data_IF_107609336951
#
_entry.id   IF_107609336951
#
_cell.length_a   1.000
_cell.length_b   1.000
_cell.length_c   1.000
_cell.angle_alpha   90.00
_cell.angle_beta   90.00
_cell.angle_gamma   90.00
#
_symmetry.space_group_name_H-M   'P 1'
#
loop_
_entity.id
_entity.type
_entity.pdbx_description
1 polymer ?
#
# COMPACT_ATOMS: atom_id res chain seq x y z
N UNK A 1 9.21 8.58 -6.89
CA UNK A 1 9.59 7.18 -5.30
C UNK A 1 10.11 6.02 -6.07
N UNK A 2 9.67 5.61 -7.20
CA UNK A 2 10.19 4.59 -7.82
C UNK A 2 11.55 4.69 -9.53
N UNK A 3 11.94 5.88 -9.36
CA UNK A 3 12.29 6.20 -10.35
C UNK A 3 11.82 6.75 -11.75
N UNK A 4 11.08 6.39 -12.40
CA UNK A 4 10.20 6.95 -13.48
C UNK A 4 8.64 6.85 -13.26
N UNK A 5 7.97 7.74 -13.96
CA UNK A 5 6.68 7.97 -14.02
C UNK A 5 5.75 6.94 -14.95
N UNK A 6 6.11 5.32 -14.59
CA UNK A 6 5.45 4.65 -15.60
C UNK A 6 5.09 3.70 -14.61
N UNK A 7 3.16 2.75 -15.27
CA UNK A 7 2.70 1.90 -15.18
C UNK A 7 3.82 0.40 -14.53
N UNK A 8 3.63 -0.09 -13.15
CA UNK A 8 3.75 -1.68 -13.41
C UNK A 8 3.76 -2.02 -14.50
N UNK A 9 2.59 -2.47 -14.64
CA UNK A 9 1.65 -3.24 -16.04
C UNK A 9 1.33 -2.33 -17.18
N UNK A 10 0.92 -3.17 -18.01
CA UNK A 10 0.07 -2.43 -19.36
C UNK A 10 -1.47 -2.09 -18.85
N UNK A 11 -1.77 -1.72 -19.83
CA UNK A 11 -3.58 -0.73 -19.65
C UNK A 11 -4.27 -2.48 -19.81
N UNK A 12 -3.69 -3.24 -20.61
CA UNK A 12 -4.17 -4.37 -21.34
C UNK A 12 -4.49 -5.67 -19.60
N UNK A 13 -3.66 -5.38 -19.06
CA UNK A 13 -3.06 -6.06 -17.86
C UNK A 13 -4.69 -6.32 -17.01
N UNK A 14 -5.23 -4.93 -16.70
CA UNK A 14 -6.19 -4.67 -16.00
C UNK A 14 -7.42 -5.82 -15.99
N UNK A 15 -7.36 -5.79 -17.31
CA UNK A 15 -8.82 -6.84 -17.43
C UNK A 15 -8.64 -8.46 -16.46
N UNK A 16 -7.27 -8.61 -16.41
CA UNK A 16 -7.14 -9.82 -15.61
C UNK A 16 -7.37 -9.99 -13.83
N UNK A 17 -7.68 -8.60 -13.32
CA UNK A 17 -7.97 -8.33 -12.36
C UNK A 17 -8.78 -9.08 -11.44
N UNK A 18 -8.70 -9.25 -10.28
CA UNK A 18 -9.90 -9.76 -9.65
C UNK A 18 -10.80 -8.78 -8.60
N UNK A 19 -9.86 -7.92 -8.37
CA UNK A 19 -10.51 -6.50 -7.48
C UNK A 19 -9.41 -5.27 -8.35
N UNK A 20 -10.47 -4.27 -8.09
CA UNK A 20 -9.43 -2.77 -8.74
C UNK A 20 -10.03 -1.92 -7.38
N UNK A 21 -8.85 -1.04 -7.03
CA UNK A 21 -9.28 -0.33 -6.67
C UNK A 21 -8.42 0.76 -7.22
N UNK A 22 -9.49 2.41 -7.11
CA UNK A 22 -9.22 3.66 -7.65
C UNK A 22 -9.19 4.56 -6.52
N UNK A 23 -8.06 4.71 -6.26
CA UNK A 23 -7.47 6.06 -5.02
C UNK A 23 -6.27 6.83 -5.79
N UNK A 24 -7.01 8.42 -5.55
CA UNK A 24 -6.06 9.45 -6.37
C UNK A 24 -6.27 9.27 -7.18
N UNK A 25 -6.89 9.38 -7.99
CA UNK A 25 -7.22 9.30 -9.52
C UNK A 25 -8.75 9.26 -10.28
N UNK A 26 -8.95 10.12 -11.43
CA UNK A 26 -10.25 9.24 -11.81
C UNK A 26 -10.17 8.98 -13.43
N UNK A 27 -10.02 7.92 -13.51
CA UNK A 27 -8.90 6.99 -14.50
C UNK A 27 -10.89 6.86 -15.61
N UNK A 28 -11.64 6.71 -15.37
CA UNK A 28 -12.73 6.97 -16.14
C UNK A 28 -12.59 8.10 -17.29
N UNK A 29 -12.12 9.20 -16.80
CA UNK A 29 -12.89 10.43 -17.26
C UNK A 29 -11.45 10.78 -17.47
N UNK A 30 -10.02 10.69 -16.92
CA UNK A 30 -8.22 11.24 -17.39
C UNK A 30 -7.90 10.06 -18.34
N UNK A 31 -8.43 8.77 -18.55
CA UNK A 31 -7.61 8.09 -18.95
C UNK A 31 -9.20 6.91 -19.80
N UNK A 32 -9.79 7.65 -20.53
CA UNK A 32 -11.08 6.65 -20.93
C UNK A 32 -11.05 5.55 -21.86
N UNK A 33 -9.73 5.60 -22.83
CA UNK A 33 -9.03 4.68 -23.21
C UNK A 33 -8.75 3.66 -22.66
N UNK A 34 -7.59 3.79 -21.68
CA UNK A 34 -7.21 2.86 -20.95
C UNK A 34 -8.03 2.31 -19.70
N UNK A 35 -9.24 3.17 -19.40
CA UNK A 35 -10.76 2.83 -19.21
C UNK A 35 -11.44 1.26 -19.29
N UNK A 36 -11.29 1.46 -20.37
CA UNK A 36 -12.16 0.15 -21.33
C UNK A 36 -11.83 -1.29 -20.51
N UNK A 37 -10.31 -1.33 -20.33
CA UNK A 37 -10.10 -2.64 -19.73
C UNK A 37 -10.72 -2.71 -18.09
N UNK A 38 -10.93 -1.29 -17.53
CA UNK A 38 -11.78 -1.93 -16.36
C UNK A 38 -13.27 -2.73 -16.29
N UNK A 39 -13.53 -1.69 -17.45
CA UNK A 39 -15.05 -2.27 -17.83
C UNK A 39 -15.00 -3.84 -18.72
N UNK A 40 -13.88 -3.77 -18.94
CA UNK A 40 -13.80 -5.54 -19.84
C UNK A 40 -13.44 -6.56 -18.73
N UNK A 41 -12.63 -6.12 -17.83
CA UNK A 41 -12.73 -6.53 -16.61
C UNK A 41 -13.80 -7.17 -15.54
N UNK A 42 -14.47 -6.13 -15.50
CA UNK A 42 -15.83 -6.24 -14.87
C UNK A 42 -16.92 -7.06 -15.61
N UNK A 43 -16.91 -7.04 -16.98
CA UNK A 43 -17.77 -7.59 -18.12
C UNK A 43 -17.07 -9.17 -17.97
N UNK A 44 -15.88 -9.88 -18.24
CA UNK A 44 -15.43 -11.12 -18.30
C UNK A 44 -15.46 -11.70 -17.47
N UNK A 45 -14.92 -11.04 -15.85
CA UNK A 45 -14.85 -11.76 -14.65
C UNK A 45 -15.57 -11.70 -13.65
N UNK A 46 -16.36 -10.12 -13.97
CA UNK A 46 -17.16 -9.98 -12.52
C UNK A 46 -16.31 -9.34 -11.69
N UNK A 47 -15.49 -8.61 -12.16
CA UNK A 47 -14.61 -8.34 -11.06
C UNK A 47 -15.21 -7.08 -10.73
N UNK A 48 -14.74 -6.54 -9.06
CA UNK A 48 -15.41 -5.38 -8.56
C UNK A 48 -14.30 -4.68 -8.53
N UNK A 49 -15.25 -3.27 -8.62
CA UNK A 49 -14.85 -1.62 -8.27
C UNK A 49 -14.43 -1.20 -7.30
N UNK A 50 -13.66 -0.94 -6.90
CA UNK A 50 -13.76 0.02 -5.39
C UNK A 50 -12.83 1.54 -5.73
N UNK A 51 -13.62 2.46 -5.19
CA UNK A 51 -13.55 4.17 -5.53
C UNK A 51 -13.10 4.66 -3.97
N UNK A 52 -11.73 5.07 -3.67
CA UNK A 52 -11.77 5.56 -2.77
C UNK A 52 -10.97 7.43 -2.91
N UNK A 53 -12.01 8.09 -2.88
CA UNK A 53 -11.79 9.49 -3.63
C UNK A 53 -12.43 10.83 -2.64
N UNK A 54 -11.87 11.85 -2.22
CA UNK A 54 -13.04 12.49 -1.70
C UNK A 54 -13.61 13.51 -2.46
N UNK A 55 -14.25 13.06 -3.78
CA UNK A 55 -14.98 13.61 -4.43
C UNK A 55 -15.87 12.54 -4.96
N UNK A 56 -17.03 12.25 -5.58
CA UNK A 56 -17.70 11.71 -5.83
C UNK A 56 -17.45 11.36 -7.63
N UNK A 57 -17.03 11.19 -8.22
CA UNK A 57 -16.63 11.63 -9.56
C UNK A 57 -17.24 10.50 -10.54
N UNK A 58 -16.43 10.56 -12.18
CA UNK A 58 -17.19 9.94 -13.20
C UNK A 58 -16.97 8.07 -13.22
N UNK A 59 -15.60 7.72 -12.20
CA UNK A 59 -14.95 6.51 -12.20
C UNK A 59 -15.87 6.15 -11.07
N UNK A 60 -16.01 6.59 -9.52
CA UNK A 60 -17.04 6.14 -9.10
C UNK A 60 -18.71 6.14 -9.24
N UNK A 61 -18.93 7.18 -10.16
CA UNK A 61 -20.16 6.71 -10.67
C UNK A 61 -20.34 5.30 -11.76
N UNK A 62 -19.52 4.14 -11.71
CA UNK A 62 -19.56 3.31 -12.59
C UNK A 62 -18.49 2.55 -11.54
N UNK A 63 -18.20 2.57 -10.48
CA UNK A 63 -17.77 1.65 -9.71
C UNK A 63 -19.16 0.79 -8.80
N UNK A 64 -18.26 -0.67 -8.01
CA UNK A 64 -19.19 -1.07 -7.56
C UNK A 64 -19.49 -0.78 -6.09
N UNK A 65 -18.42 0.08 -5.33
CA UNK A 65 -18.72 0.83 -4.75
C UNK A 65 -17.79 2.46 -4.11
N UNK A 66 -18.21 2.92 -3.78
CA UNK A 66 -17.44 4.47 -2.99
C UNK A 66 -17.04 4.46 -2.01
N UNK A 67 -16.18 4.98 -1.35
CA UNK A 67 -15.83 5.10 0.23
C UNK A 67 -15.28 6.73 -0.16
N UNK A 68 -15.99 7.77 0.67
CA UNK A 68 -15.38 9.33 0.70
C UNK A 68 -14.20 9.23 1.67
N UNK A 69 -13.20 9.96 1.54
CA UNK A 69 -12.19 10.07 2.11
C UNK A 69 -11.38 11.75 2.18
N UNK A 70 -10.96 12.26 3.40
CA UNK A 70 -10.45 13.27 3.65
C UNK A 70 -9.27 13.39 2.55
N UNK A 71 -8.74 14.83 1.93
CA UNK A 71 -7.91 14.96 1.15
C UNK A 71 -6.59 14.97 2.28
N UNK A 72 -5.56 14.41 1.94
CA UNK A 72 -4.17 14.12 2.23
C UNK A 72 -4.25 13.30 3.49
N UNK A 73 -5.20 12.24 3.60
CA UNK A 73 -5.20 11.64 5.04
C UNK A 73 -4.82 9.73 4.41
N UNK A 74 -4.66 9.96 3.13
CA UNK A 74 -4.36 8.29 2.48
C UNK A 74 -3.42 7.34 2.76
N UNK A 75 -2.16 7.92 3.47
CA UNK A 75 -1.29 7.05 4.22
C UNK A 75 -2.43 6.71 5.54
N UNK A 76 -3.11 7.07 6.50
CA UNK A 76 -3.80 6.62 6.84
C UNK A 76 -4.61 5.78 6.54
N UNK A 77 -5.37 5.60 5.64
CA UNK A 77 -6.15 5.10 4.69
C UNK A 77 -5.55 3.74 4.77
N UNK A 78 -4.52 3.88 3.97
CA UNK A 78 -3.55 2.37 3.50
C UNK A 78 -3.07 1.99 4.71
N UNK A 79 -2.26 2.47 5.49
CA UNK A 79 -1.58 2.10 6.87
C UNK A 79 -3.37 1.03 7.79
N UNK A 80 -4.15 1.75 7.59
CA UNK A 80 -5.01 0.92 8.33
C UNK A 80 -5.52 -0.41 7.58
N UNK A 81 -5.32 -0.10 6.11
CA UNK A 81 -5.77 -1.32 5.24
C UNK A 81 -4.31 -2.30 5.49
N UNK A 82 -3.19 -2.43 4.77
CA UNK A 82 -2.03 -2.74 5.66
C UNK A 82 -2.25 -3.59 7.27
N UNK A 83 -2.74 -2.82 8.11
CA UNK A 83 -2.88 -3.50 9.44
C UNK A 83 -3.96 -4.18 9.52
N UNK A 84 -5.13 -3.95 8.64
CA UNK A 84 -6.08 -4.89 8.52
C UNK A 84 -5.38 -6.21 7.83
N UNK A 85 -5.01 -5.72 7.12
CA UNK A 85 -4.51 -7.26 6.49
C UNK A 85 -3.61 -7.98 7.23
N UNK A 86 -2.84 -7.63 8.36
CA UNK A 86 -1.70 -7.97 9.01
C UNK A 86 -2.41 -9.17 10.14
N UNK A 87 -3.56 -8.01 10.66
CA UNK A 87 -4.44 -8.70 12.24
C UNK A 87 -5.64 -9.92 11.19
N UNK A 88 -5.32 -9.73 10.45
CA UNK A 88 -6.27 -10.84 9.59
C UNK A 88 -5.53 -12.31 8.67
N UNK A 89 -4.61 -11.85 8.75
CA UNK A 89 -3.53 -12.72 8.40
C UNK A 89 -3.91 -12.97 6.62
N UNK A 90 -3.84 -11.70 6.00
CA UNK A 90 -4.86 -11.71 4.67
C UNK A 90 -3.42 -11.83 4.16
N UNK A 91 -2.39 -12.50 3.48
CA UNK A 91 -1.14 -12.38 3.32
C UNK A 91 -0.89 -13.64 2.13
N UNK A 92 -0.06 -13.28 1.39
CA UNK A 92 0.52 -14.26 0.43
C UNK A 92 1.86 -14.55 1.10
N UNK A 93 2.01 -15.71 1.83
CA UNK A 93 3.36 -15.35 2.78
C UNK A 93 4.27 -16.44 1.52
N UNK A 94 4.07 -17.23 0.57
CA UNK A 94 4.81 -17.52 -0.01
C UNK A 94 5.75 -16.25 -0.95
N UNK A 95 4.87 -15.62 -1.21
CA UNK A 95 4.97 -14.50 -1.97
C UNK A 95 5.97 -13.65 -1.43
N UNK A 96 5.46 -12.78 -0.36
CA UNK A 96 6.33 -12.12 0.64
C UNK A 96 7.72 -12.88 1.27
N UNK A 97 7.86 -14.04 1.30
CA UNK A 97 8.96 -14.72 2.21
C UNK A 97 9.92 -15.33 0.60
N UNK A 98 9.49 -15.11 -0.32
CA UNK A 98 10.38 -14.83 -2.11
C UNK A 98 10.61 -13.98 -2.52
N UNK A 99 9.93 -12.60 -2.71
CA UNK A 99 10.22 -11.99 -3.27
C UNK A 99 10.43 -10.50 -2.70
N UNK A 100 9.70 -10.47 -1.07
CA UNK A 100 10.59 -9.24 -0.66
C UNK A 100 11.39 -9.26 0.75
N UNK A 101 11.63 -8.15 0.98
CA UNK A 101 12.85 -8.16 2.25
C UNK A 101 12.07 -8.71 3.59
N UNK A 102 11.08 -8.89 3.83
CA UNK A 102 10.24 -9.38 4.85
C UNK A 102 11.31 -10.30 6.10
N UNK A 103 12.03 -11.13 5.27
CA UNK A 103 12.65 -11.99 6.29
C UNK A 103 14.23 -11.08 6.26
N UNK A 104 14.25 -10.46 5.51
CA UNK A 104 15.83 -9.49 6.12
C UNK A 104 15.45 -8.86 7.50
N UNK A 105 17.26 -9.57 8.64
CA UNK A 105 17.49 -8.67 9.73
C UNK A 105 17.86 -7.09 9.50
N UNK A 106 17.46 -6.05 10.20
CA UNK A 106 17.88 -4.80 9.85
C UNK A 106 18.76 -4.70 11.22
N UNK A 107 19.81 -4.16 10.47
CA UNK A 107 21.58 -3.82 11.71
C UNK A 107 20.50 -2.82 13.18
N UNK A 108 20.99 -3.02 14.18
CA UNK A 108 21.05 -2.32 15.32
C UNK A 108 21.36 -1.43 15.20
N UNK A 109 22.10 -0.72 14.54
CA UNK A 109 22.45 0.93 14.46
C UNK A 109 20.48 1.32 13.45
N UNK A 110 20.33 0.84 13.55
CA UNK A 110 19.04 1.31 12.74
C UNK A 110 17.88 1.55 13.73
N UNK A 111 17.09 2.53 13.64
CA UNK A 111 16.15 2.89 14.83
C UNK A 111 15.24 3.97 13.97
N UNK A 112 13.75 3.54 14.61
CA UNK A 112 12.70 4.36 14.02
C UNK A 112 12.00 5.07 14.88
N UNK A 113 11.86 5.98 15.79
CA UNK A 113 11.48 6.65 16.47
C UNK A 113 10.59 7.73 16.29
N UNK A 114 8.97 8.01 17.15
CA UNK A 114 8.73 9.18 16.87
C UNK A 114 8.24 9.99 15.68
N UNK A 115 8.66 9.24 14.44
CA UNK A 115 8.54 9.66 13.01
C UNK A 115 9.63 9.77 12.09
N UNK A 116 10.82 9.70 13.28
CA UNK A 116 12.31 10.15 12.59
C UNK A 116 13.09 8.97 12.62
N UNK A 117 14.14 8.71 11.51
CA UNK A 117 14.67 7.86 11.52
C UNK A 117 16.70 8.11 12.11
N UNK A 118 17.07 7.12 12.99
CA UNK A 118 17.96 7.01 12.75
C UNK A 118 19.32 7.52 11.78
N UNK A 119 20.12 8.58 12.73
CA UNK A 119 20.93 9.47 11.73
C UNK A 119 20.17 11.03 11.43
N UNK A 120 19.26 11.66 12.17
CA UNK A 120 18.92 12.56 11.70
C UNK A 120 19.90 13.78 12.89
N UNK A 121 20.47 14.77 11.78
CA UNK A 121 20.93 15.54 12.33
C UNK A 121 20.25 17.20 12.73
N UNK A 122 19.65 17.29 13.50
CA UNK A 122 18.98 18.55 14.14
C UNK A 122 19.35 19.67 13.43
N UNK A 123 21.20 19.89 13.36
CA UNK A 123 21.45 21.09 13.08
C UNK A 123 21.71 21.49 11.95
N UNK A 124 21.99 20.70 11.29
CA UNK A 124 22.21 20.41 9.89
C UNK A 124 21.06 20.32 8.46
N UNK A 125 19.64 19.97 9.99
CA UNK A 125 18.84 19.60 9.29
C UNK A 125 18.43 18.58 8.07
N UNK A 126 19.14 17.37 7.97
CA UNK A 126 19.63 16.43 7.09
C UNK A 126 19.68 14.79 8.12
N UNK A 127 19.73 13.89 7.29
CA UNK A 127 19.93 12.66 7.58
C UNK A 127 21.70 11.76 7.19
N UNK A 128 22.14 11.38 7.68
CA UNK A 128 23.02 10.31 7.30
C UNK A 128 22.30 9.28 7.63
N UNK A 129 22.79 8.08 6.30
CA UNK A 129 22.12 6.77 6.38
C UNK A 129 23.17 5.78 6.14
N UNK A 130 24.29 6.19 7.01
CA UNK A 130 24.89 5.11 7.76
C UNK A 130 24.81 4.19 8.45
N UNK A 131 23.39 4.38 9.18
CA UNK A 131 22.83 2.95 10.12
C UNK A 131 21.57 2.02 8.89
N UNK A 132 21.56 2.88 8.58
CA UNK A 132 20.54 2.42 6.95
C UNK A 132 20.96 1.15 6.41
N UNK A 133 21.41 -0.14 6.88
CA UNK A 133 21.55 -1.30 6.61
C UNK A 133 20.85 -2.73 7.05
N UNK A 134 21.38 -3.71 6.12
CA UNK A 134 21.11 -5.12 7.09
C UNK A 134 22.15 -5.69 7.99
N UNK A 135 21.88 -6.45 8.56
CA UNK A 135 22.98 -7.49 9.45
C UNK A 135 23.33 -8.43 7.95
N UNK A 136 24.95 -8.53 7.79
CA UNK A 136 25.47 -9.51 7.02
C UNK A 136 26.10 -10.67 7.54
N UNK A 137 25.92 -11.74 6.69
CA UNK A 137 26.15 -13.11 6.82
C UNK A 137 27.93 -13.39 6.48
N UNK A 138 28.81 -13.94 6.81
CA UNK A 138 29.70 -14.14 6.29
C UNK A 138 30.18 -14.22 5.19
N UNK A 139 29.50 -14.16 3.95
CA UNK A 139 29.37 -13.81 2.23
C UNK A 139 29.17 -12.49 2.50
N UNK A 140 28.78 -11.67 3.09
CA UNK A 140 28.48 -10.19 2.87
C UNK A 140 26.73 -9.92 1.98
N UNK A 141 26.07 -11.01 2.27
CA UNK A 141 24.98 -10.84 2.09
C UNK A 141 24.08 -10.52 3.06
N UNK A 142 22.94 -9.82 3.28
CA UNK A 142 21.72 -9.84 4.07
C UNK A 142 20.83 -10.89 4.50
N UNK A 143 21.84 -11.29 6.19
CA UNK A 143 21.40 -12.08 6.80
C UNK A 143 19.77 -12.30 7.04
N UNK A 144 19.00 -13.90 6.49
CA UNK A 144 17.48 -13.81 6.55
C UNK A 144 17.01 -14.07 8.09
N UNK A 145 15.66 -14.34 8.33
CA UNK A 145 14.90 -15.35 9.45
C UNK A 145 13.85 -15.75 8.53
N UNK A 146 13.48 -17.27 7.50
CA UNK A 146 12.50 -17.50 6.67
C UNK A 146 11.22 -17.97 7.86
N UNK A 147 11.82 -17.82 8.82
CA UNK A 147 10.15 -18.10 10.22
C UNK A 147 9.83 -16.61 10.27
N UNK A 148 10.39 -15.41 10.13
CA UNK A 148 9.78 -13.90 10.35
C UNK A 148 9.39 -13.78 11.91
N UNK A 149 10.54 -14.46 12.75
CA UNK A 149 9.87 -14.35 14.67
C UNK A 149 11.25 -13.54 15.10
N UNK A 150 12.31 -13.26 14.17
CA UNK A 150 13.47 -12.77 14.26
C UNK A 150 12.82 -11.10 14.99
N UNK A 151 12.98 -10.59 16.18
CA UNK A 151 12.21 -9.35 16.74
C UNK A 151 12.89 -7.61 15.74
N UNK A 152 13.99 -8.36 15.16
CA UNK A 152 14.58 -7.02 13.92
C UNK A 152 14.28 -7.58 12.55
N UNK A 153 13.75 -8.38 12.31
CA UNK A 153 13.34 -8.38 10.83
C UNK A 153 12.28 -7.88 10.65
N UNK A 154 12.75 -7.08 9.27
CA UNK A 154 11.58 -6.20 8.39
C UNK A 154 10.28 -6.40 8.58
N UNK A 155 9.92 -7.57 8.47
CA UNK A 155 8.44 -8.10 9.28
C UNK A 155 7.63 -7.68 10.57
N UNK A 156 8.88 -7.89 11.46
CA UNK A 156 8.35 -7.93 12.71
C UNK A 156 8.40 -6.15 13.11
N UNK A 157 8.90 -5.57 12.34
CA UNK A 157 9.53 -3.76 12.24
C UNK A 157 8.32 -3.16 11.95
N UNK A 158 7.68 -3.86 10.33
CA UNK A 158 6.81 -3.07 9.57
C UNK A 158 5.29 -3.44 10.76
N UNK A 159 5.20 -4.78 11.17
CA UNK A 159 4.20 -4.85 11.92
C UNK A 159 3.88 -4.16 13.27
N UNK A 160 5.21 -4.08 13.63
CA UNK A 160 5.13 -2.95 15.09
C UNK A 160 4.68 -1.20 14.61
N UNK A 161 5.40 -1.09 13.43
CA UNK A 161 4.99 0.05 13.16
C UNK A 161 3.48 0.86 12.42
N UNK A 162 2.80 -0.54 11.74
CA UNK A 162 1.36 -0.66 11.30
C UNK A 162 0.29 -0.88 12.40
N UNK A 163 0.97 -1.08 13.06
CA UNK A 163 -0.30 -1.23 14.55
C UNK A 163 -0.65 -0.13 15.05
N UNK A 164 -0.53 0.87 14.99
CA UNK A 164 -0.91 2.06 15.40
C UNK A 164 -1.90 2.60 14.44
N UNK A 165 -2.15 2.29 13.09
CA UNK A 165 -3.17 2.54 11.93
C UNK A 165 -4.46 1.44 12.11
N UNK A 166 -5.12 2.05 13.35
CA UNK A 166 -6.08 0.92 13.97
C UNK A 166 -7.45 1.89 13.45
N UNK A 167 -8.66 1.08 13.08
CA UNK A 167 -10.21 1.44 12.92
C UNK A 167 -10.42 2.66 13.18
N UNK A 168 -10.33 3.30 14.49
CA UNK A 168 -10.53 4.26 15.09
C UNK A 168 -9.63 5.47 14.56
N UNK A 169 -8.80 5.00 14.70
CA UNK A 169 -7.38 6.33 14.31
C UNK A 169 -8.09 6.44 12.97
N UNK A 170 -8.14 5.36 11.76
CA UNK A 170 -8.53 5.85 10.06
C UNK A 170 -10.09 6.28 9.79
N UNK A 171 -10.85 6.03 10.51
CA UNK A 171 -12.11 6.81 10.69
C UNK A 171 -12.37 8.15 11.48
N UNK A 172 -11.20 8.21 12.00
CA UNK A 172 -11.19 10.18 12.56
C UNK A 172 -10.44 10.73 11.48
N UNK A 173 -9.18 10.25 10.77
CA UNK A 173 -8.31 11.28 10.06
C UNK A 173 -9.29 11.24 8.77
N UNK A 174 -9.20 9.88 8.11
CA UNK A 174 -10.35 9.92 7.07
C UNK A 174 -11.36 10.58 6.86
N UNK A 175 -12.51 10.46 7.65
CA UNK A 175 -13.44 10.62 7.38
C UNK A 175 -14.58 9.70 6.77
N UNK A 176 -14.15 8.38 6.75
CA UNK A 176 -14.32 7.28 6.05
C UNK A 176 -14.80 6.30 7.29
N UNK A 177 -16.26 6.00 7.11
CA UNK A 177 -16.84 4.98 8.20
C UNK A 177 -16.11 3.82 8.10
N UNK A 178 -15.97 3.35 9.55
CA UNK A 178 -15.29 1.93 9.46
C UNK A 178 -16.06 0.14 8.33
N UNK A 179 -17.46 0.47 8.70
CA UNK A 179 -17.79 -0.53 7.38
C UNK A 179 -17.69 -0.18 5.78
N UNK A 180 -18.00 1.30 5.56
CA UNK A 180 -17.14 1.39 3.99
C UNK A 180 -15.69 0.92 4.09
N UNK A 181 -14.77 1.22 4.69
CA UNK A 181 -13.69 0.49 4.95
C UNK A 181 -13.54 -0.38 5.16
N UNK A 182 -13.94 -1.44 6.24
CA UNK A 182 -14.19 -2.42 6.39
C UNK A 182 -14.72 -3.48 4.67
N UNK A 183 -15.40 -3.29 4.14
CA UNK A 183 -15.90 -3.60 2.75
C UNK A 183 -14.82 -3.39 1.93
N UNK A 184 -14.28 -2.55 1.96
CA UNK A 184 -13.07 -2.69 1.02
C UNK A 184 -11.68 -3.15 1.23
N UNK A 185 -11.17 -3.47 2.73
CA UNK A 185 -10.36 -4.03 3.05
C UNK A 185 -10.24 -5.71 3.15
N UNK A 186 -11.69 -6.19 3.54
CA UNK A 186 -12.17 -7.70 3.34
C UNK A 186 -12.19 -7.73 1.42
N UNK A 187 -12.25 -7.21 0.66
CA UNK A 187 -12.32 -7.34 -0.77
C UNK A 187 -10.85 -7.57 -1.17
N UNK A 188 -9.96 -6.68 -0.29
CA UNK A 188 -8.43 -6.93 -0.89
C UNK A 188 -7.93 -8.06 -0.46
N UNK A 189 -8.46 -8.22 1.58
CA UNK A 189 -7.84 -9.54 1.72
C UNK A 189 -8.66 -10.85 1.04
N UNK A 190 -9.21 -11.10 -0.02
CA UNK A 190 -9.87 -12.14 -1.05
C UNK A 190 -8.76 -12.40 -2.24
N UNK A 191 -7.69 -10.99 -2.13
CA UNK A 191 -7.25 -11.59 -3.24
C UNK A 191 -5.40 -12.08 -2.53
N UNK A 192 -5.52 -12.31 -1.28
CA UNK A 192 -4.57 -12.74 -0.35
C UNK A 192 -4.17 -14.53 -1.22
N UNK A 193 -4.58 -14.78 -2.40
CA UNK A 193 -4.06 -16.29 -2.45
C UNK A 193 -3.56 -15.96 -3.88
N UNK A 194 -2.89 -17.27 -4.30
CA UNK A 194 -2.11 -17.71 -5.49
C UNK A 194 -2.50 -17.08 -6.77
N UNK A 195 -3.59 -17.15 -6.71
CA UNK A 195 -4.58 -17.42 -8.38
C UNK A 195 -5.47 -15.86 -8.11
N UNK A 196 -5.24 -15.15 -7.33
CA UNK A 196 -6.11 -13.79 -7.33
C UNK A 196 -5.43 -12.71 -7.32
N UNK A 197 -5.86 -11.60 -8.57
CA UNK A 197 -4.77 -10.03 -8.61
C UNK A 197 -5.74 -9.31 -8.06
N UNK A 198 -5.46 -8.64 -7.25
CA UNK A 198 -5.27 -6.95 -6.66
C UNK A 198 -4.49 -6.07 -7.62
N UNK A 199 -5.27 -4.87 -8.16
CA UNK A 199 -4.76 -3.74 -8.51
C UNK A 199 -5.27 -2.22 -7.81
N UNK A 200 -4.24 -1.30 -8.32
CA UNK A 200 -4.59 -0.33 -7.21
C UNK A 200 -4.42 0.57 -8.75
N UNK A 201 -5.36 1.85 -9.33
CA UNK A 201 -5.31 2.91 -10.42
C UNK A 201 -4.60 4.10 -9.14
N UNK A 202 -3.81 4.73 -10.01
CA UNK A 202 -3.89 6.14 -8.92
C UNK A 202 -3.34 6.97 -10.05
N UNK A 203 -3.07 8.28 -9.89
CA UNK A 203 -2.67 9.38 -10.89
C UNK A 203 -2.32 10.66 -9.64
N UNK A 204 -2.56 11.67 -10.39
CA UNK A 204 -2.24 13.28 -9.71
C UNK A 204 -2.41 13.27 -8.03
N UNK A 205 -3.54 12.88 -7.81
CA UNK A 205 -4.52 12.82 -6.75
C UNK A 205 -3.76 12.69 -5.49
N UNK A 206 -2.54 11.47 -5.60
CA UNK A 206 -1.78 11.19 -5.03
C UNK A 206 -0.29 12.35 -5.23
N UNK A 207 0.00 11.87 -6.59
CA UNK A 207 1.65 12.66 -6.42
C UNK A 207 1.92 14.07 -6.36
N UNK A 208 0.93 14.59 -6.14
CA UNK A 208 1.21 16.45 -6.07
C UNK A 208 0.36 16.58 -5.07
N UNK A 209 0.44 15.50 -4.31
CA UNK A 209 0.43 16.40 -3.02
C UNK A 209 1.93 16.78 -2.42
N UNK A 210 1.71 17.16 -1.35
CA UNK A 210 3.35 17.20 -0.73
C UNK A 210 3.63 16.09 -0.02
N UNK A 211 2.62 14.70 0.74
CA UNK A 211 3.28 13.94 1.20
C UNK A 211 2.85 12.73 0.00
N UNK A 212 2.59 13.07 -1.24
CA UNK A 212 2.57 11.82 -2.14
C UNK A 212 3.63 11.22 -2.58
N UNK A 213 4.84 11.08 -2.32
CA UNK A 213 6.21 9.90 -2.47
C UNK A 213 5.39 9.28 -1.24
N UNK A 214 5.03 9.81 0.47
CA UNK A 214 4.50 8.84 1.31
C UNK A 214 3.15 7.86 0.87
N UNK A 215 2.33 8.38 0.48
CA UNK A 215 1.66 7.83 -0.23
C UNK A 215 1.76 6.85 -1.31
N UNK A 216 2.42 6.72 -2.20
CA UNK A 216 3.34 5.93 -3.03
C UNK A 216 3.64 4.60 -2.06
N UNK A 217 4.67 5.32 -1.60
CA UNK A 217 5.32 4.35 -0.85
C UNK A 217 4.70 3.23 0.03
N UNK A 218 3.48 3.77 1.13
CA UNK A 218 2.65 3.13 1.87
C UNK A 218 1.66 2.53 0.83
N UNK A 219 0.90 3.04 -0.71
CA UNK A 219 0.68 1.76 -1.29
C UNK A 219 1.42 0.62 -1.63
N UNK A 220 3.22 0.39 -2.04
CA UNK A 220 3.49 -0.38 -2.66
C UNK A 220 3.78 -1.18 -1.04
N UNK A 221 3.71 -0.79 0.03
CA UNK A 221 3.95 -1.71 1.08
C UNK A 221 2.90 -2.79 1.86
#
# INVERSE_FOLDING_TARGET
TFGRGAMTNTFVDIQHADMIMVMGGNAAEAHPVGFKWVIEAKKKKGTKVYVVDPRFNRTAAVADFYAPVRSGSDIAFLGALINWLIENDKIQWEYVKAYTNASFIVAEGFDFDEGMFSGYDDGKKQYSNDSWFYELDAGGYAKTDPTLQHPRSVWQLLKQHYSRYTLDMMSTLCGTSKEDFLTIAKAWGETAVPNKTGTILYALGWTQHTTGTQMIRTMAM
#
